data_IF_946964323762
#
_entry.id   IF_946964323762
#
_cell.length_a   1.000
_cell.length_b   1.000
_cell.length_c   1.000
_cell.angle_alpha   90.00
_cell.angle_beta   90.00
_cell.angle_gamma   90.00
#
_symmetry.space_group_name_H-M   'P 1'
#
loop_
_entity.id
_entity.type
_entity.pdbx_description
1 polymer ?
#
# COMPACT_ATOMS: atom_id res chain seq x y z
N UNK A 1 7.46 17.55 -5.77
CA UNK A 1 6.44 16.60 -6.70
C UNK A 1 6.55 15.15 -5.75
N UNK A 2 5.16 14.78 -6.20
CA UNK A 2 4.25 13.83 -5.78
C UNK A 2 3.61 12.53 -6.28
N UNK A 3 3.66 11.52 -5.35
CA UNK A 3 3.24 10.25 -6.26
C UNK A 3 2.15 9.77 -5.54
N UNK A 4 1.75 9.09 -6.29
CA UNK A 4 -0.05 8.82 -5.87
C UNK A 4 0.09 7.15 -6.46
N UNK A 5 -0.18 5.53 -5.79
CA UNK A 5 -0.26 4.92 -5.88
C UNK A 5 -1.18 4.43 -5.44
N UNK A 6 -2.32 3.49 -6.38
CA UNK A 6 -2.93 2.51 -5.71
C UNK A 6 -3.32 1.38 -6.06
N UNK A 7 -3.01 0.08 -5.30
CA UNK A 7 -2.60 -1.32 -5.29
C UNK A 7 -3.78 -1.73 -4.84
N UNK A 8 -5.03 -1.96 -5.22
CA UNK A 8 -5.77 -2.93 -5.02
C UNK A 8 -6.43 -4.54 -5.47
N UNK A 9 -6.28 -5.48 -4.72
CA UNK A 9 -6.70 -6.93 -5.15
C UNK A 9 -8.06 -7.56 -5.33
N UNK A 10 -8.45 -8.24 -6.16
CA UNK A 10 -9.80 -8.51 -6.44
C UNK A 10 -10.42 -9.54 -5.29
N UNK A 11 -9.31 -9.74 -4.46
CA UNK A 11 -10.09 -10.47 -3.00
C UNK A 11 -9.09 -10.96 -2.13
N UNK A 12 -8.53 -10.96 -0.91
CA UNK A 12 -7.79 -11.31 -0.04
C UNK A 12 -7.34 -12.59 -0.50
N UNK A 13 -5.89 -12.82 0.08
CA UNK A 13 -5.66 -14.75 0.28
C UNK A 13 -5.78 -15.14 0.80
N UNK A 14 -6.27 -16.59 0.68
CA UNK A 14 -6.35 -17.23 1.88
C UNK A 14 -5.64 -17.19 3.76
N UNK A 15 -6.72 -17.94 4.72
CA UNK A 15 -6.35 -17.44 5.78
C UNK A 15 -5.05 -17.89 6.37
N UNK A 16 -4.74 -18.99 5.48
CA UNK A 16 -3.40 -19.83 6.17
C UNK A 16 -2.44 -19.02 5.58
N UNK A 17 -2.55 -18.52 4.61
CA UNK A 17 -1.22 -17.46 3.92
C UNK A 17 -1.33 -16.50 4.48
N UNK A 18 -2.56 -15.88 4.93
CA UNK A 18 -2.19 -14.25 6.23
C UNK A 18 -1.50 -14.71 7.19
N UNK A 19 -1.65 -15.59 7.67
CA UNK A 19 -1.32 -16.17 9.47
C UNK A 19 0.19 -15.93 8.85
N UNK A 20 1.26 -16.14 7.82
CA UNK A 20 2.21 -16.65 7.45
C UNK A 20 3.13 -15.51 6.54
N UNK A 21 2.34 -14.16 6.05
CA UNK A 21 2.49 -13.69 4.78
C UNK A 21 3.40 -12.51 5.53
N UNK A 22 3.08 -12.34 7.20
CA UNK A 22 3.99 -11.11 7.66
C UNK A 22 2.94 -9.74 7.87
N UNK A 23 2.07 -10.03 7.54
CA UNK A 23 0.93 -8.71 7.28
C UNK A 23 0.96 -7.75 5.75
N UNK A 24 0.46 -7.26 5.37
CA UNK A 24 -0.74 -6.64 4.56
C UNK A 24 0.62 -5.51 4.16
N UNK A 25 1.30 -4.68 5.02
CA UNK A 25 2.58 -4.08 4.41
C UNK A 25 3.88 -4.31 3.69
N UNK A 26 4.45 -6.22 4.66
CA UNK A 26 5.16 -6.83 4.29
C UNK A 26 4.94 -7.76 2.80
N UNK A 27 3.76 -8.31 3.09
CA UNK A 27 2.95 -9.06 1.65
C UNK A 27 2.69 -8.32 -0.12
N UNK A 28 1.96 -6.94 0.43
CA UNK A 28 1.39 -6.39 -0.19
C UNK A 28 2.07 -5.15 -0.73
N UNK A 29 1.81 -3.90 0.44
CA UNK A 29 2.58 -2.43 0.27
C UNK A 29 3.95 -2.71 -0.06
N UNK A 30 4.86 -4.23 0.07
CA UNK A 30 5.86 -3.81 -0.44
C UNK A 30 6.16 -3.74 -2.01
N UNK A 31 5.45 -4.10 -2.91
CA UNK A 31 5.73 -3.55 -4.25
C UNK A 31 5.56 -1.98 -3.97
N UNK A 32 4.20 -1.77 -3.34
CA UNK A 32 4.61 -0.25 -3.98
C UNK A 32 5.49 0.76 -3.48
N UNK A 33 6.00 -0.18 -1.69
CA UNK A 33 7.57 0.83 -1.23
C UNK A 33 8.92 0.58 -2.07
N UNK A 34 8.27 -0.05 -2.88
CA UNK A 34 9.34 -0.27 -4.47
C UNK A 34 9.27 0.66 -5.41
N UNK A 35 8.45 0.62 -5.56
CA UNK A 35 7.77 1.83 -6.69
C UNK A 35 7.81 3.34 -6.52
N UNK A 36 7.54 3.23 -4.72
CA UNK A 36 7.81 4.46 -4.60
C UNK A 36 9.21 5.11 -4.80
N UNK A 37 10.16 4.27 -4.14
CA UNK A 37 11.56 5.07 -3.89
C UNK A 37 12.05 4.87 -5.59
N UNK A 38 11.53 4.09 -6.38
CA UNK A 38 11.78 4.28 -7.90
C UNK A 38 11.14 5.29 -8.53
N UNK A 39 9.77 5.61 -8.42
CA UNK A 39 9.41 7.36 -8.76
C UNK A 39 9.47 8.90 -8.10
N UNK A 40 10.21 8.71 -6.95
CA UNK A 40 10.87 9.70 -6.21
C UNK A 40 11.89 9.96 -7.07
N UNK A 41 12.37 8.68 -7.14
CA UNK A 41 14.24 9.08 -7.05
C UNK A 41 14.96 9.49 -6.14
N UNK A 42 14.41 9.63 -5.33
CA UNK A 42 15.26 9.53 -3.65
C UNK A 42 14.32 8.81 -2.38
N UNK A 43 15.41 8.30 -1.74
CA UNK A 43 15.24 7.81 -0.19
C UNK A 43 14.17 8.67 0.83
N UNK A 44 12.99 7.63 0.91
CA UNK A 44 12.07 8.27 2.03
C UNK A 44 12.51 8.23 3.39
N UNK A 45 12.25 9.01 4.04
CA UNK A 45 13.12 9.62 5.53
C UNK A 45 11.88 9.46 6.78
N UNK A 46 10.62 9.73 6.11
CA UNK A 46 9.40 9.08 7.17
C UNK A 46 8.80 8.41 6.54
N UNK A 47 7.52 7.83 7.51
CA UNK A 47 6.39 6.91 6.76
C UNK A 47 5.86 7.12 8.02
N UNK A 48 4.34 7.53 7.29
CA UNK A 48 2.71 7.49 8.19
C UNK A 48 2.04 6.21 7.90
N UNK A 49 1.11 6.01 8.49
CA UNK A 49 0.36 4.81 8.26
C UNK A 49 -1.21 4.79 8.86
N UNK A 50 -1.85 4.19 8.37
CA UNK A 50 -3.30 4.38 8.71
C UNK A 50 -3.86 2.38 7.98
N UNK A 51 -4.05 1.71 9.28
CA UNK A 51 -4.92 0.51 8.90
C UNK A 51 -6.31 0.25 9.48
N UNK A 52 -6.92 -0.60 8.95
CA UNK A 52 -8.01 -0.77 9.10
C UNK A 52 -8.31 -2.01 8.42
N UNK A 53 -10.15 -3.24 9.33
CA UNK A 53 -10.26 -4.19 8.28
C UNK A 53 -11.60 -3.57 8.22
N UNK A 54 -11.60 -3.77 6.63
CA UNK A 54 -13.00 -3.24 6.28
C UNK A 54 -13.64 -4.43 5.41
N UNK A 55 -13.07 -5.67 4.83
CA UNK A 55 -13.30 -6.37 3.69
C UNK A 55 -13.37 -7.66 4.62
N UNK A 56 -12.77 -8.18 5.13
CA UNK A 56 -13.26 -9.50 6.13
C UNK A 56 -12.40 -9.53 7.58
N UNK A 57 -13.56 -9.63 8.85
CA UNK A 57 -13.24 -9.81 9.45
C UNK A 57 -12.13 -10.66 10.30
N UNK A 58 -12.26 -11.70 9.43
CA UNK A 58 -11.32 -12.98 9.85
C UNK A 58 -9.32 -12.62 9.80
N UNK A 59 -9.76 -11.60 8.90
CA UNK A 59 -7.79 -10.81 8.59
C UNK A 59 -7.60 -10.16 9.87
N UNK A 60 -8.64 -9.56 10.29
CA UNK A 60 -8.45 -9.21 11.57
C UNK A 60 -8.43 -9.58 12.71
N UNK A 61 -9.03 -11.24 12.82
CA UNK A 61 -8.56 -12.19 13.71
C UNK A 61 -7.53 -12.70 13.74
N UNK A 62 -7.29 -12.66 12.67
CA UNK A 62 -6.05 -13.27 11.93
C UNK A 62 -4.09 -12.22 12.33
N UNK A 63 -4.88 -10.85 13.00
CA UNK A 63 -4.10 -10.03 13.56
C UNK A 63 -3.35 -8.80 12.53
N UNK A 64 -4.30 -9.64 11.38
CA UNK A 64 -3.77 -8.21 9.98
C UNK A 64 -4.57 -7.27 9.67
N UNK A 65 -4.42 -6.52 8.32
CA UNK A 65 -5.28 -5.37 8.05
C UNK A 65 -5.52 -5.52 6.72
N UNK A 66 -6.46 -5.35 6.35
CA UNK A 66 -6.97 -5.23 4.40
C UNK A 66 -7.35 -4.02 3.69
N UNK A 67 -7.18 -2.87 4.25
CA UNK A 67 -7.01 -1.66 4.43
C UNK A 67 -6.26 0.07 4.57
N UNK A 68 -5.44 -0.25 3.68
CA UNK A 68 -4.34 0.28 4.31
C UNK A 68 -3.87 1.56 3.59
N UNK A 69 -3.88 2.94 3.96
CA UNK A 69 -3.43 4.34 3.56
C UNK A 69 -1.83 4.61 4.17
N UNK A 70 -0.83 4.70 3.63
CA UNK A 70 0.61 5.28 4.00
C UNK A 70 0.74 6.67 3.13
N UNK A 71 1.99 7.48 3.60
CA UNK A 71 2.26 8.66 3.34
C UNK A 71 3.49 8.27 3.71
N UNK A 72 4.92 8.79 2.39
CA UNK A 72 6.10 8.48 2.52
C UNK A 72 6.39 10.09 2.60
N UNK A 73 7.69 10.74 2.77
CA UNK A 73 7.96 11.53 2.57
C UNK A 73 9.62 11.76 2.50
N UNK A 74 10.72 12.56 1.29
CA UNK A 74 11.90 12.23 1.23
C UNK A 74 12.61 13.88 2.10
N UNK A 75 13.73 13.37 2.58
CA UNK A 75 14.94 14.83 2.95
C UNK A 75 14.30 15.87 1.85
N UNK A 76 14.38 15.78 0.97
CA UNK A 76 13.84 17.18 0.01
C UNK A 76 12.16 17.16 0.09
N UNK A 77 11.45 16.91 0.95
CA UNK A 77 10.29 17.04 1.02
C UNK A 77 9.28 16.63 0.42
N UNK A 78 9.52 15.62 -0.75
CA UNK A 78 8.88 14.70 -1.79
C UNK A 78 7.70 13.58 -1.11
N UNK A 79 6.94 13.64 -1.87
CA UNK A 79 5.48 12.57 -1.16
C UNK A 79 5.67 11.27 -2.02
N UNK A 80 5.09 10.29 -1.19
CA UNK A 80 4.51 9.22 -2.06
C UNK A 80 3.01 9.11 -1.00
N UNK A 81 1.69 8.90 -1.54
CA UNK A 81 0.47 8.18 -0.95
C UNK A 81 0.25 7.23 -1.45
N UNK A 82 0.72 6.21 -1.05
CA UNK A 82 0.12 4.69 -0.93
C UNK A 82 -1.45 4.23 -0.72
N UNK A 83 -2.58 3.80 -1.34
CA UNK A 83 -4.07 3.24 -0.94
C UNK A 83 -4.28 1.68 -1.53
N UNK A 84 -4.24 1.34 -0.89
CA UNK A 84 -3.98 -0.46 -0.81
C UNK A 84 -5.44 -1.06 -0.05
N UNK A 85 -5.85 -1.88 -0.74
CA UNK A 85 -7.43 -2.80 -0.78
C UNK A 85 -7.04 -4.06 -0.89
N UNK A 86 -7.43 -5.32 -0.12
CA UNK A 86 -7.71 -6.74 -0.23
C UNK A 86 -8.94 -6.89 -1.30
N UNK A 87 -9.90 -5.99 -1.85
CA UNK A 87 -10.68 -5.79 -2.46
C UNK A 87 -11.37 -5.20 -3.31
N UNK A 88 -10.93 -5.03 -4.58
CA UNK A 88 -11.62 -4.58 -5.61
C UNK A 88 -12.24 -5.35 -7.11
N UNK A 89 -13.72 -5.26 -6.92
CA UNK A 89 -14.55 -6.52 -7.30
C UNK A 89 -14.40 -6.29 -9.16
N UNK A 90 -13.57 -5.51 -9.30
CA UNK A 90 -13.70 -5.06 -10.45
C UNK A 90 -12.26 -5.91 -11.69
N UNK A 91 -11.86 -6.45 -10.26
CA UNK A 91 -10.02 -6.84 -10.84
C UNK A 91 -9.06 -6.11 -10.15
N UNK A 92 -7.85 -6.22 -10.51
CA UNK A 92 -6.48 -5.61 -10.21
C UNK A 92 -6.81 -4.24 -10.31
N UNK A 93 -6.79 -3.41 -9.27
CA UNK A 93 -6.35 -1.48 -9.82
C UNK A 93 -4.88 -1.67 -9.33
N UNK A 94 -4.41 -1.35 -10.22
CA UNK A 94 -2.97 -0.67 -9.97
C UNK A 94 -2.83 -0.11 -11.04
N UNK A 95 -2.59 1.29 -10.20
CA UNK A 95 -2.22 2.95 -11.07
C UNK A 95 -1.25 3.29 -10.48
N UNK A 96 -0.50 4.11 -10.89
CA UNK A 96 0.51 5.36 -10.53
C UNK A 96 0.33 6.61 -11.27
N UNK A 97 0.18 7.71 -10.69
CA UNK A 97 0.42 8.69 -11.29
C UNK A 97 1.69 10.03 -10.37
N UNK A 98 2.39 10.56 -11.18
CA UNK A 98 3.72 11.83 -10.49
C UNK A 98 3.27 12.83 -11.03
N UNK A 99 2.95 13.97 -9.99
CA UNK A 99 3.13 14.91 -10.53
C UNK A 99 4.14 16.02 -9.93
N UNK A 100 4.87 16.64 -11.33
CA UNK A 100 5.74 17.14 -11.26
C UNK A 100 5.67 18.68 -11.90
N UNK A 101 6.76 19.66 -11.87
CA UNK A 101 6.44 21.02 -12.36
C UNK A 101 6.73 21.19 -13.50
N UNK A 102 6.43 20.18 -14.69
CA UNK A 102 6.11 20.01 -15.73
C UNK A 102 5.55 19.06 -16.65
#
# INVERSE_FOLDING_TARGET
EMVTITSRDPGAPPLDYIARSGGIFRDMTIHDFDMARFLLGEEPVAVSAHASVLVDKKIGEAGDFDSVSVILETASGRQAVISNSRRATYGYDQRIEVHGSK
#
